data_IF_407589176534
#
_entry.id   IF_407589176534
#
_cell.length_a   1.000
_cell.length_b   1.000
_cell.length_c   1.000
_cell.angle_alpha   90.00
_cell.angle_beta   90.00
_cell.angle_gamma   90.00
#
_symmetry.space_group_name_H-M   'P 1'
#
loop_
_entity.id
_entity.type
_entity.pdbx_description
1 polymer ?
#
# COMPACT_ATOMS: atom_id res chain seq x y z
N UNK A 1 45.18 35.01 -48.86
CA UNK A 1 44.13 34.22 -49.25
C UNK A 1 43.22 34.30 -48.45
N UNK A 2 41.78 34.77 -48.50
CA UNK A 2 40.85 34.95 -47.65
C UNK A 2 39.67 33.95 -48.41
N UNK A 3 39.54 32.99 -47.73
CA UNK A 3 38.29 32.22 -47.82
C UNK A 3 37.00 32.78 -47.63
N UNK A 4 36.09 33.29 -48.35
CA UNK A 4 34.95 33.59 -48.43
C UNK A 4 33.66 32.09 -47.99
N UNK A 5 33.20 31.80 -47.15
CA UNK A 5 32.05 30.79 -47.43
C UNK A 5 31.38 31.55 -47.76
N UNK A 6 30.27 30.95 -48.83
CA UNK A 6 28.63 31.57 -49.15
C UNK A 6 27.52 31.59 -48.14
N UNK A 7 26.58 32.26 -47.95
CA UNK A 7 25.77 32.09 -46.61
C UNK A 7 24.64 30.78 -47.03
N UNK A 8 24.38 30.45 -45.99
CA UNK A 8 23.33 28.69 -46.37
C UNK A 8 21.69 29.36 -47.24
N UNK A 9 21.52 28.64 -48.04
CA UNK A 9 20.20 28.72 -48.30
C UNK A 9 18.95 28.82 -47.39
N UNK A 10 17.92 29.96 -47.46
CA UNK A 10 16.54 30.10 -46.41
C UNK A 10 15.96 28.55 -46.75
N UNK A 11 15.63 28.09 -45.08
CA UNK A 11 14.96 27.08 -45.12
C UNK A 11 13.55 27.11 -45.95
N UNK A 12 12.70 25.71 -46.15
CA UNK A 12 11.81 25.74 -47.08
C UNK A 12 10.52 25.99 -46.25
N UNK A 13 9.66 26.88 -46.65
CA UNK A 13 8.47 26.69 -45.68
C UNK A 13 7.32 25.93 -45.54
N UNK A 14 7.33 25.55 -44.35
CA UNK A 14 6.71 24.39 -43.94
C UNK A 14 5.24 24.09 -44.12
N UNK A 15 4.44 22.47 -44.24
CA UNK A 15 3.62 22.53 -45.04
C UNK A 15 2.17 22.75 -44.14
N UNK A 16 1.40 23.25 -45.73
CA UNK A 16 0.03 23.23 -44.47
C UNK A 16 -0.31 22.69 -43.66
N UNK A 17 -1.12 22.59 -42.35
CA UNK A 17 -1.25 21.45 -41.36
C UNK A 17 -2.79 21.20 -42.41
N UNK A 18 -2.81 19.28 -42.23
CA UNK A 18 -3.94 18.89 -42.71
C UNK A 18 -5.04 19.06 -42.15
N UNK A 19 -6.12 19.67 -42.36
CA UNK A 19 -7.43 19.54 -42.16
C UNK A 19 -7.92 19.24 -40.73
N UNK A 20 -8.70 19.26 -39.91
CA UNK A 20 -8.90 19.31 -38.71
C UNK A 20 -10.09 17.82 -39.04
N UNK A 21 -10.38 16.45 -38.94
CA UNK A 21 -11.63 15.24 -38.92
C UNK A 21 -12.44 15.90 -38.48
N UNK A 22 -13.74 15.68 -39.58
CA UNK A 22 -15.28 16.07 -38.94
C UNK A 22 -15.61 15.40 -38.00
N UNK A 23 -16.19 16.37 -37.06
CA UNK A 23 -16.46 15.41 -35.90
C UNK A 23 -17.55 14.73 -35.95
N UNK A 24 -17.87 13.67 -35.12
CA UNK A 24 -18.72 12.34 -34.95
C UNK A 24 -20.34 13.31 -34.58
N UNK A 25 -21.03 12.39 -35.60
CA UNK A 25 -22.65 12.92 -35.19
C UNK A 25 -22.93 12.45 -34.00
N UNK A 26 -23.69 13.07 -33.73
CA UNK A 26 -24.71 12.74 -32.34
C UNK A 26 -25.33 11.71 -32.30
N UNK A 27 -25.30 11.11 -31.01
CA UNK A 27 -26.21 10.01 -31.27
C UNK A 27 -27.36 10.53 -31.37
N UNK A 28 -28.39 9.50 -31.18
CA UNK A 28 -30.07 9.70 -31.60
C UNK A 28 -30.47 9.79 -30.37
N UNK A 29 -31.47 10.71 -29.79
CA UNK A 29 -32.29 11.16 -28.95
C UNK A 29 -32.87 9.73 -28.34
N UNK A 30 -32.94 9.61 -27.01
CA UNK A 30 -33.71 8.49 -26.77
C UNK A 30 -35.25 8.33 -26.43
N UNK A 31 -35.88 7.43 -27.12
CA UNK A 31 -37.32 7.34 -27.46
C UNK A 31 -37.79 8.07 -26.19
N UNK A 32 -38.83 8.70 -26.56
CA UNK A 32 -40.24 9.26 -25.24
C UNK A 32 -40.61 8.43 -24.66
N UNK A 33 -40.75 8.35 -23.31
CA UNK A 33 -41.18 6.93 -22.59
C UNK A 33 -43.25 6.67 -22.63
N UNK A 34 -43.64 5.95 -23.34
CA UNK A 34 -45.20 5.55 -23.14
C UNK A 34 -45.91 6.01 -22.28
N UNK A 35 -46.73 6.35 -22.36
CA UNK A 35 -47.74 6.73 -21.30
C UNK A 35 -48.65 5.59 -20.68
N UNK A 36 -49.10 5.78 -19.61
CA UNK A 36 -50.00 4.43 -18.45
C UNK A 36 -50.67 3.86 -19.39
N UNK A 37 -51.00 2.58 -19.20
CA UNK A 37 -52.39 2.09 -18.80
C UNK A 37 -51.77 1.01 -17.72
N UNK A 38 -52.66 1.19 -16.79
CA UNK A 38 -52.52 1.04 -15.22
C UNK A 38 -53.58 -0.76 -15.06
N UNK A 39 -52.69 -1.38 -14.29
CA UNK A 39 -53.32 -2.64 -13.76
C UNK A 39 -53.85 -2.13 -12.78
N UNK A 40 -54.67 -2.84 -12.05
CA UNK A 40 -55.52 -2.40 -10.89
C UNK A 40 -54.67 -3.43 -9.92
N UNK A 41 -54.87 -3.00 -8.43
CA UNK A 41 -53.78 -3.73 -7.51
C UNK A 41 -54.40 -4.83 -7.24
N UNK A 42 -53.42 -5.72 -6.56
CA UNK A 42 -54.01 -6.93 -5.28
C UNK A 42 -52.82 -6.59 -4.47
N UNK A 43 -52.92 -6.00 -3.28
CA UNK A 43 -52.17 -5.71 -2.18
C UNK A 43 -51.75 -7.46 -1.70
N UNK A 44 -50.34 -7.35 -2.03
CA UNK A 44 -49.22 -8.05 -2.19
C UNK A 44 -48.43 -7.67 -1.26
N UNK A 45 -48.34 -8.48 -0.07
CA UNK A 45 -47.36 -7.58 1.17
C UNK A 45 -46.12 -8.49 1.00
N UNK A 46 -44.80 -7.83 -0.39
CA UNK A 46 -43.57 -7.93 -0.34
C UNK A 46 -43.13 -8.34 1.11
N UNK A 47 -42.46 -9.07 1.45
CA UNK A 47 -41.89 -9.48 2.96
C UNK A 47 -40.00 -8.99 2.22
N UNK A 48 -40.01 -7.78 2.07
CA UNK A 48 -38.42 -7.58 1.57
C UNK A 48 -37.61 -8.38 2.50
N UNK A 49 -36.58 -9.64 1.79
CA UNK A 49 -36.14 -10.16 2.95
C UNK A 49 -35.17 -9.24 3.10
N UNK A 50 -34.08 -8.98 3.61
CA UNK A 50 -33.14 -8.08 3.59
C UNK A 50 -31.92 -8.71 3.12
N UNK A 51 -31.50 -8.28 1.76
CA UNK A 51 -30.33 -8.44 1.71
C UNK A 51 -28.84 -9.24 2.66
N UNK A 52 -28.30 -10.91 2.14
CA UNK A 52 -27.73 -11.10 3.18
C UNK A 52 -26.29 -10.54 3.19
N UNK A 53 -26.04 -10.07 4.68
CA UNK A 53 -24.58 -9.25 4.58
C UNK A 53 -23.33 -9.65 3.50
N UNK A 54 -21.97 -8.93 3.83
CA UNK A 54 -21.07 -9.21 3.05
C UNK A 54 -20.71 -9.85 4.06
N UNK A 55 -19.14 -10.89 3.32
CA UNK A 55 -18.30 -11.77 4.16
C UNK A 55 -17.41 -10.54 4.98
N UNK A 56 -17.01 -10.05 4.86
CA UNK A 56 -16.92 -8.77 5.72
C UNK A 56 -17.32 -8.28 7.11
N UNK A 57 -18.52 -8.07 6.57
CA UNK A 57 -19.71 -7.41 7.63
C UNK A 57 -19.75 -8.81 8.66
N UNK A 58 -20.19 -10.04 8.00
CA UNK A 58 -20.30 -11.04 8.52
C UNK A 58 -19.23 -11.88 9.78
N UNK A 59 -18.12 -11.47 9.17
CA UNK A 59 -16.62 -11.73 10.17
C UNK A 59 -16.56 -10.49 10.93
N UNK A 60 -16.72 -9.55 10.98
CA UNK A 60 -16.84 -8.13 12.16
C UNK A 60 -17.69 -8.36 13.07
N UNK A 61 -19.16 -8.98 12.44
CA UNK A 61 -19.92 -9.34 13.68
C UNK A 61 -19.67 -10.30 14.25
N UNK A 62 -19.29 -11.57 13.94
CA UNK A 62 -18.46 -12.83 14.39
C UNK A 62 -17.67 -12.89 15.17
N UNK A 63 -16.24 -12.01 14.98
CA UNK A 63 -14.88 -11.73 15.73
C UNK A 63 -14.65 -10.54 16.55
N UNK A 64 -15.88 -9.53 16.57
CA UNK A 64 -16.06 -8.85 17.77
C UNK A 64 -16.38 -9.22 18.87
N UNK A 65 -15.73 -9.51 19.60
CA UNK A 65 -16.68 -9.83 21.02
C UNK A 65 -16.84 -8.47 21.57
N UNK A 66 -17.91 -8.17 22.24
CA UNK A 66 -18.54 -6.86 23.03
C UNK A 66 -17.41 -5.65 23.43
N UNK A 67 -17.88 -4.52 23.30
CA UNK A 67 -17.45 -3.96 22.34
C UNK A 67 -16.47 -3.65 20.83
N UNK A 68 -16.40 -3.70 19.78
CA UNK A 68 -15.84 -3.09 19.02
C UNK A 68 -14.95 -2.17 19.11
N UNK A 69 -13.70 -1.95 19.60
CA UNK A 69 -13.25 -0.17 19.43
C UNK A 69 -12.85 -0.02 17.89
N UNK A 70 -13.58 1.32 17.36
CA UNK A 70 -13.25 0.95 15.84
C UNK A 70 -11.97 0.65 15.62
N UNK A 71 -10.88 0.70 16.14
CA UNK A 71 -9.71 0.54 15.78
C UNK A 71 -9.69 -1.23 15.59
N UNK A 72 -10.23 -1.71 16.26
CA UNK A 72 -9.78 -3.41 16.02
C UNK A 72 -11.04 -3.49 15.04
N UNK A 73 -12.44 -3.30 14.72
CA UNK A 73 -12.76 -3.44 13.28
C UNK A 73 -11.81 -3.19 12.18
N UNK A 74 -11.28 -1.83 12.09
CA UNK A 74 -10.42 -1.62 10.97
C UNK A 74 -9.11 -2.46 10.64
N UNK A 75 -8.75 -3.11 12.01
CA UNK A 75 -7.10 -4.16 12.15
C UNK A 75 -7.90 -5.19 11.22
N UNK A 76 -9.22 -5.55 11.46
CA UNK A 76 -9.96 -6.84 11.41
C UNK A 76 -9.79 -6.53 9.63
N UNK A 77 -10.66 -5.30 8.89
CA UNK A 77 -10.94 -5.24 7.88
C UNK A 77 -9.45 -5.25 7.29
N UNK A 78 -8.75 -5.02 7.32
CA UNK A 78 -7.04 -4.58 6.43
C UNK A 78 -6.78 -6.37 6.80
N UNK A 79 -6.91 -6.65 7.65
CA UNK A 79 -5.88 -8.20 7.79
C UNK A 79 -6.69 -8.99 6.89
N UNK A 80 -8.26 -8.91 6.41
CA UNK A 80 -9.19 -9.49 6.24
C UNK A 80 -8.60 -9.64 4.04
N UNK A 81 -8.48 -7.89 3.99
CA UNK A 81 -7.68 -7.51 2.76
C UNK A 81 -6.28 -7.77 2.14
N UNK A 82 -5.13 -7.75 3.35
CA UNK A 82 -3.86 -8.52 3.28
C UNK A 82 -4.23 -10.15 3.16
N UNK A 83 -5.03 -10.92 3.71
CA UNK A 83 -5.06 -12.14 3.43
C UNK A 83 -5.86 -12.48 2.14
N UNK A 84 -6.81 -11.81 1.62
CA UNK A 84 -7.15 -12.43 0.46
C UNK A 84 -7.35 -11.47 -1.17
N UNK A 85 -7.17 -10.00 -0.59
CA UNK A 85 -6.79 -9.82 -1.68
C UNK A 85 -5.27 -9.49 -2.43
N UNK A 86 -4.27 -9.32 -0.96
CA UNK A 86 -2.49 -9.23 -1.43
C UNK A 86 -1.96 -10.34 -0.73
N UNK A 87 -2.72 -11.84 -0.60
CA UNK A 87 -2.31 -13.02 -0.08
C UNK A 87 -1.13 -13.41 0.22
N UNK A 88 -1.21 -12.00 1.16
CA UNK A 88 -0.12 -12.45 2.53
C UNK A 88 -0.30 -13.73 3.77
N UNK A 89 0.89 -14.34 3.81
CA UNK A 89 1.17 -15.41 4.83
C UNK A 89 1.44 -14.79 6.11
N UNK A 90 1.14 -16.20 7.29
CA UNK A 90 1.56 -15.84 8.25
C UNK A 90 1.09 -14.67 9.34
N UNK A 91 -0.04 -14.24 8.76
CA UNK A 91 -0.54 -12.96 9.48
C UNK A 91 -1.04 -13.24 11.05
N UNK A 92 -0.67 -12.03 11.77
CA UNK A 92 -0.69 -11.95 13.21
C UNK A 92 -0.62 -10.39 13.72
N UNK A 93 -1.86 -10.44 14.22
CA UNK A 93 -2.33 -9.36 14.78
C UNK A 93 -1.51 -9.39 16.44
N UNK A 94 -0.47 -7.79 16.60
CA UNK A 94 0.00 -7.71 18.16
C UNK A 94 -0.53 -6.50 18.38
N UNK A 95 -0.71 -6.56 20.15
CA UNK A 95 -1.26 -5.11 20.86
C UNK A 95 -0.22 -4.47 21.30
N UNK A 96 -0.02 -2.99 20.86
CA UNK A 96 0.73 -2.32 21.20
C UNK A 96 0.56 -1.45 22.32
N UNK A 97 1.07 -0.84 22.90
CA UNK A 97 0.74 -0.82 24.69
C UNK A 97 2.27 0.24 24.47
N UNK A 98 2.17 1.80 23.84
CA UNK A 98 2.70 2.82 24.06
C UNK A 98 2.34 3.64 25.47
N UNK A 99 3.79 3.78 26.27
CA UNK A 99 3.62 4.05 27.77
C UNK A 99 3.49 6.01 27.20
N UNK A 100 1.89 6.28 28.19
CA UNK A 100 1.44 7.48 27.80
C UNK A 100 2.19 8.04 29.04
N UNK A 101 2.50 9.47 28.52
CA UNK A 101 3.08 10.15 30.04
C UNK A 101 2.32 10.77 30.79
N UNK A 102 0.80 11.01 30.65
CA UNK A 102 0.15 11.71 31.62
C UNK A 102 -0.95 10.17 32.31
N UNK A 103 -0.81 10.60 33.67
CA UNK A 103 -1.91 9.80 34.29
C UNK A 103 -3.24 9.87 34.21
N UNK A 104 -3.69 10.32 33.20
CA UNK A 104 -5.02 11.19 32.81
C UNK A 104 -5.39 11.04 31.16
N UNK A 105 -4.59 10.50 30.69
CA UNK A 105 -5.44 9.94 29.30
C UNK A 105 -4.81 8.75 28.74
N UNK A 106 -6.46 8.26 28.56
CA UNK A 106 -6.49 6.44 28.55
C UNK A 106 -5.87 6.22 27.67
N UNK A 107 -4.89 5.09 27.74
CA UNK A 107 -3.88 4.10 27.30
C UNK A 107 -4.87 3.71 25.62
N UNK A 108 -4.56 4.53 24.91
CA UNK A 108 -5.14 3.86 23.25
C UNK A 108 -4.55 2.81 23.07
N UNK A 109 -5.38 1.28 23.18
CA UNK A 109 -4.60 0.31 22.15
C UNK A 109 -4.56 0.42 20.57
N UNK A 110 -3.30 0.05 20.28
CA UNK A 110 -2.52 0.40 18.99
C UNK A 110 -2.28 -1.12 18.53
N UNK A 111 -2.98 -1.69 17.82
CA UNK A 111 -2.99 -2.34 16.66
C UNK A 111 -1.88 -2.61 15.68
N UNK A 112 -0.88 -3.69 15.69
CA UNK A 112 -0.03 -3.95 14.49
C UNK A 112 -0.06 -5.35 13.79
N UNK A 113 -0.37 -5.64 12.85
CA UNK A 113 -0.58 -6.84 11.56
C UNK A 113 0.91 -7.13 10.99
N UNK A 114 1.15 -8.18 11.83
CA UNK A 114 2.81 -8.20 10.63
C UNK A 114 2.70 -9.60 9.80
N UNK A 115 3.20 -9.75 9.04
CA UNK A 115 2.74 -11.39 7.79
C UNK A 115 3.94 -10.73 6.94
N UNK A 116 3.94 -11.98 6.09
CA UNK A 116 5.05 -11.94 5.09
C UNK A 116 4.37 -11.73 3.45
N UNK A 117 4.35 -10.18 2.91
CA UNK A 117 3.82 -10.60 1.71
C UNK A 117 4.33 -11.48 0.70
N UNK A 118 3.56 -11.79 -0.47
CA UNK A 118 4.24 -12.54 -1.62
C UNK A 118 5.09 -12.45 -2.64
N UNK A 119 5.59 -10.94 -2.62
CA UNK A 119 6.83 -10.18 -3.25
C UNK A 119 7.19 -8.95 -2.38
N UNK A 120 8.48 -8.52 -2.85
CA UNK A 120 9.16 -7.97 -1.70
C UNK A 120 8.04 -6.26 -2.28
N UNK A 121 7.99 -5.86 -1.31
CA UNK A 121 6.87 -4.69 -1.54
C UNK A 121 7.71 -2.92 -1.74
N UNK A 122 9.07 -3.46 -1.20
CA UNK A 122 9.90 -2.38 -0.93
C UNK A 122 11.80 -2.43 -0.92
N UNK A 123 12.54 -2.43 -2.26
CA UNK A 123 14.04 -2.80 -1.73
C UNK A 123 14.36 -1.30 -2.09
N UNK A 124 15.12 -1.23 -1.00
CA UNK A 124 16.06 -0.36 -1.11
C UNK A 124 16.80 0.57 -2.26
N UNK A 125 16.92 1.47 -2.98
CA UNK A 125 17.58 1.74 -4.22
C UNK A 125 19.06 1.46 -4.45
N UNK A 126 19.69 1.04 -3.22
CA UNK A 126 20.95 1.35 -2.78
C UNK A 126 21.29 -0.98 -2.38
N UNK A 127 20.15 -1.10 -2.31
CA UNK A 127 20.25 -2.76 -1.88
C UNK A 127 20.14 -2.81 -3.07
N UNK A 128 19.16 -2.75 -4.10
CA UNK A 128 18.82 -2.71 -5.18
C UNK A 128 19.76 -3.02 -6.15
N UNK A 129 20.66 -1.68 -6.37
CA UNK A 129 22.27 -1.44 -6.77
C UNK A 129 23.39 -3.25 -6.30
N UNK A 130 23.53 -2.99 -5.34
CA UNK A 130 24.24 -3.95 -4.57
C UNK A 130 23.79 -5.29 -5.45
N UNK A 131 22.77 -5.51 -4.96
CA UNK A 131 22.29 -7.17 -5.28
C UNK A 131 22.23 -7.66 -7.12
N UNK A 132 22.12 -6.30 -7.57
CA UNK A 132 22.25 -6.21 -9.44
C UNK A 132 24.03 -6.35 -9.56
N UNK A 133 24.83 -5.91 -9.29
CA UNK A 133 26.12 -5.72 -8.78
C UNK A 133 26.74 -7.14 -8.57
N UNK A 134 26.14 -8.22 -7.65
CA UNK A 134 26.43 -9.28 -7.67
C UNK A 134 25.58 -10.49 -8.34
N UNK A 135 24.99 -10.08 -9.11
CA UNK A 135 24.21 -10.99 -9.68
C UNK A 135 22.75 -11.54 -9.35
N UNK A 136 22.76 -11.19 -8.22
CA UNK A 136 21.21 -11.27 -7.39
C UNK A 136 19.91 -10.89 -7.62
N UNK A 137 18.51 -11.05 -8.15
CA UNK A 137 17.43 -10.92 -7.95
C UNK A 137 16.37 -11.26 -7.20
N UNK A 138 15.33 -9.96 -6.99
CA UNK A 138 14.85 -9.99 -5.97
C UNK A 138 13.95 -11.83 -5.63
N UNK A 139 13.67 -12.15 -5.96
CA UNK A 139 13.36 -13.56 -5.92
C UNK A 139 14.24 -14.57 -4.91
N UNK A 140 15.85 -14.29 -5.42
CA UNK A 140 16.56 -14.85 -4.96
C UNK A 140 17.05 -14.44 -2.72
N UNK A 141 16.15 -13.29 -2.95
CA UNK A 141 16.44 -12.63 -1.11
C UNK A 141 15.22 -12.93 -0.95
N UNK A 142 15.19 -13.70 0.58
CA UNK A 142 13.68 -13.85 1.37
C UNK A 142 12.89 -12.98 1.65
N UNK A 143 11.85 -13.20 1.30
CA UNK A 143 10.76 -12.21 2.10
C UNK A 143 10.82 -12.22 3.47
N UNK A 144 10.88 -10.61 3.51
CA UNK A 144 11.10 -11.00 5.30
C UNK A 144 9.53 -10.33 6.20
N UNK A 145 9.76 -10.41 6.86
CA UNK A 145 8.46 -10.91 7.71
C UNK A 145 8.15 -8.86 7.78
N UNK A 146 7.04 -8.29 7.50
CA UNK A 146 6.89 -7.03 7.61
C UNK A 146 5.22 -6.37 8.44
N UNK A 147 5.55 -5.47 8.91
CA UNK A 147 5.06 -5.05 10.03
C UNK A 147 3.91 -3.86 9.22
N UNK A 148 2.45 -3.91 9.95
CA UNK A 148 1.48 -3.30 9.08
C UNK A 148 0.63 -2.12 10.39
N UNK A 149 0.95 -1.18 10.18
CA UNK A 149 -0.17 -0.29 11.02
C UNK A 149 -1.01 0.30 10.38
N UNK A 150 -2.64 -0.50 11.24
CA UNK A 150 -3.94 -0.23 10.54
C UNK A 150 -4.25 1.38 11.43
N UNK A 151 -4.84 2.09 10.30
CA UNK A 151 -5.08 3.66 10.52
C UNK A 151 -6.25 3.62 9.61
N UNK A 152 -6.94 5.19 10.14
CA UNK A 152 -8.25 5.79 9.51
C UNK A 152 -7.88 7.08 9.07
N UNK A 153 -8.35 7.18 8.10
CA UNK A 153 -8.46 8.49 7.15
C UNK A 153 -9.43 9.60 8.18
N UNK A 154 -8.39 10.43 8.77
CA UNK A 154 -8.60 11.75 9.48
C UNK A 154 -8.04 11.49 10.68
N UNK A 155 -7.67 10.40 11.11
CA UNK A 155 -6.90 9.89 12.41
C UNK A 155 -5.83 11.14 12.34
N UNK A 156 -5.11 11.72 13.61
CA UNK A 156 -4.03 12.39 13.67
C UNK A 156 -2.75 11.86 14.19
N UNK A 157 -1.84 11.75 13.51
CA UNK A 157 -0.62 10.79 13.69
C UNK A 157 0.34 11.71 14.48
N UNK A 158 0.90 12.20 15.93
CA UNK A 158 2.03 12.61 16.31
C UNK A 158 3.11 12.12 15.65
N UNK A 159 4.30 12.24 15.66
CA UNK A 159 5.54 12.36 15.74
C UNK A 159 5.56 11.14 16.51
N UNK A 160 5.41 11.59 17.98
CA UNK A 160 6.02 10.79 19.08
C UNK A 160 5.00 9.67 19.35
N UNK A 161 4.03 9.36 18.40
CA UNK A 161 3.13 8.35 18.15
C UNK A 161 3.90 7.50 17.69
N UNK A 162 4.06 8.27 16.14
CA UNK A 162 4.62 6.81 15.22
C UNK A 162 5.99 6.37 15.96
N UNK A 163 6.99 7.84 16.65
CA UNK A 163 8.26 7.10 16.95
C UNK A 163 7.83 6.15 17.72
N UNK A 164 6.85 6.49 18.28
CA UNK A 164 7.04 5.11 19.90
C UNK A 164 6.47 3.56 19.08
N UNK A 165 6.01 3.71 17.99
CA UNK A 165 5.83 2.41 16.98
C UNK A 165 6.95 1.77 16.70
N UNK A 166 7.81 2.77 16.19
CA UNK A 166 8.95 2.28 15.49
C UNK A 166 10.04 2.16 16.34
N UNK A 167 10.27 2.50 17.67
CA UNK A 167 10.86 1.94 19.29
C UNK A 167 10.42 0.12 19.08
N UNK A 168 8.94 0.10 19.03
CA UNK A 168 8.68 -1.35 19.68
C UNK A 168 8.53 -2.35 18.55
N UNK A 169 9.29 -2.08 17.22
CA UNK A 169 9.15 -2.71 16.61
C UNK A 169 10.54 -3.66 16.53
N UNK A 170 10.80 -4.74 16.22
CA UNK A 170 11.91 -5.22 16.68
C UNK A 170 12.84 -5.15 15.14
N UNK A 171 13.88 -5.38 15.69
CA UNK A 171 15.04 -5.55 14.93
C UNK A 171 15.29 -6.94 14.17
N UNK A 172 14.95 -6.64 12.66
CA UNK A 172 14.77 -7.85 11.64
C UNK A 172 15.67 -8.80 11.94
N UNK A 173 15.08 -10.17 12.74
CA UNK A 173 16.13 -10.96 13.36
C UNK A 173 16.24 -12.55 11.76
N UNK A 174 17.51 -11.68 11.45
CA UNK A 174 18.41 -12.72 10.27
C UNK A 174 18.29 -13.99 10.54
N UNK A 175 17.13 -15.00 10.17
CA UNK A 175 17.45 -16.78 9.92
C UNK A 175 17.67 -16.62 8.72
N UNK A 176 18.91 -16.97 8.37
CA UNK A 176 20.00 -17.07 7.74
C UNK A 176 19.82 -19.01 6.96
N UNK A 177 18.85 -19.11 5.75
CA UNK A 177 18.91 -20.29 5.16
C UNK A 177 20.08 -20.43 4.27
N UNK A 178 20.28 -21.72 4.63
CA UNK A 178 21.89 -22.76 3.95
C UNK A 178 21.60 -22.97 2.92
N UNK A 179 21.39 -21.98 1.58
CA UNK A 179 21.40 -22.37 0.57
C UNK A 179 22.95 -22.95 0.09
N UNK A 180 22.66 -23.93 -0.98
CA UNK A 180 23.93 -24.78 -1.40
C UNK A 180 24.43 -24.01 -2.75
N UNK A 181 26.08 -23.73 -3.17
CA UNK A 181 26.43 -23.16 -4.39
C UNK A 181 26.91 -22.08 -4.71
N UNK A 182 27.61 -21.68 -5.67
CA UNK A 182 27.87 -20.20 -5.49
C UNK A 182 26.92 -19.31 -4.88
N UNK A 183 25.69 -19.27 -5.45
CA UNK A 183 24.85 -17.86 -4.68
C UNK A 183 24.77 -17.97 -3.14
N UNK A 184 24.91 -18.96 -2.94
CA UNK A 184 24.70 -19.10 -1.56
C UNK A 184 25.78 -18.26 -0.65
N UNK A 185 27.19 -18.28 -1.53
CA UNK A 185 28.25 -17.37 -0.97
C UNK A 185 27.96 -15.96 -1.28
N UNK A 186 27.13 -15.79 -2.64
CA UNK A 186 27.12 -14.41 -2.66
C UNK A 186 25.90 -13.87 -1.44
N UNK A 187 24.86 -14.58 -1.68
CA UNK A 187 23.47 -14.39 -0.43
C UNK A 187 24.23 -14.31 0.46
N UNK A 188 25.05 -15.10 1.75
CA UNK A 188 25.58 -14.52 2.51
C UNK A 188 26.46 -13.71 2.68
N UNK A 189 27.39 -12.87 1.42
CA UNK A 189 27.79 -12.00 1.51
C UNK A 189 26.84 -10.54 1.38
N UNK A 190 25.91 -10.60 0.88
CA UNK A 190 24.73 -9.84 1.05
C UNK A 190 24.00 -10.03 1.99
N UNK A 191 23.45 -10.77 2.81
CA UNK A 191 23.16 -10.62 4.64
C UNK A 191 24.21 -9.85 5.22
N UNK A 192 25.35 -10.64 5.52
CA UNK A 192 26.28 -9.82 5.89
C UNK A 192 26.39 -8.32 5.87
N UNK A 193 26.67 -7.89 4.65
CA UNK A 193 26.61 -6.60 3.87
C UNK A 193 25.43 -5.74 4.36
N UNK A 194 23.85 -6.56 4.82
CA UNK A 194 22.62 -6.05 4.82
C UNK A 194 22.62 -5.73 6.58
N UNK A 195 22.95 -6.44 7.21
CA UNK A 195 23.11 -6.73 8.37
C UNK A 195 23.89 -4.94 9.07
N UNK A 196 24.81 -4.75 8.24
CA UNK A 196 26.18 -3.93 8.54
C UNK A 196 25.51 -2.70 8.14
N UNK A 197 24.88 -2.58 6.65
CA UNK A 197 23.72 -1.18 6.49
C UNK A 197 22.77 -0.66 7.12
N UNK A 198 22.16 -1.81 7.66
CA UNK A 198 21.26 -1.62 8.59
C UNK A 198 22.00 -1.23 10.11
N UNK A 199 22.65 -1.90 10.38
CA UNK A 199 23.76 -0.94 12.13
C UNK A 199 23.81 0.39 11.24
N UNK A 200 24.71 0.54 10.19
CA UNK A 200 24.86 2.07 9.62
C UNK A 200 23.94 2.93 9.48
N UNK A 201 22.66 2.42 9.19
CA UNK A 201 21.68 3.16 8.84
C UNK A 201 21.42 4.03 7.06
N UNK A 202 22.86 3.04 6.22
CA UNK A 202 23.04 3.53 4.98
C UNK A 202 21.98 2.59 4.26
N UNK A 203 21.49 1.48 4.43
CA UNK A 203 20.07 1.31 3.51
C UNK A 203 18.70 1.66 3.80
N UNK A 204 19.00 2.96 4.93
CA UNK A 204 17.64 2.91 5.54
C UNK A 204 17.54 2.13 7.12
N UNK A 205 17.06 2.87 8.07
CA UNK A 205 16.46 2.31 9.22
C UNK A 205 14.91 0.96 8.98
N UNK A 206 14.16 1.32 10.11
CA UNK A 206 12.77 0.67 10.19
C UNK A 206 12.24 1.10 9.34
N UNK A 207 11.03 -0.32 8.77
CA UNK A 207 10.14 0.04 7.64
C UNK A 207 8.78 -0.62 8.48
N UNK A 208 7.42 0.11 8.39
CA UNK A 208 6.27 -0.38 7.85
C UNK A 208 5.75 0.34 7.28
N UNK A 209 4.45 -0.48 6.97
CA UNK A 209 3.06 -0.67 5.86
C UNK A 209 2.07 0.31 6.94
N UNK A 210 2.01 1.48 6.16
CA UNK A 210 0.80 2.24 6.90
C UNK A 210 -0.80 1.96 6.35
N UNK A 211 -1.61 1.33 6.65
CA UNK A 211 -2.75 0.86 5.83
C UNK A 211 -4.00 1.67 6.60
N UNK A 212 -4.17 2.23 5.52
CA UNK A 212 -5.39 3.64 5.87
C UNK A 212 -6.58 3.13 5.60
N UNK A 213 -7.67 3.18 6.26
CA UNK A 213 -9.07 2.86 5.42
C UNK A 213 -9.87 3.99 5.56
N UNK A 214 -10.03 4.48 4.43
CA UNK A 214 -12.00 5.17 4.54
C UNK A 214 -13.05 4.65 4.53
N UNK A 215 -13.15 5.58 5.94
CA UNK A 215 -14.39 5.19 6.11
C UNK A 215 -15.60 6.63 6.60
N UNK A 216 -15.26 7.61 5.44
CA UNK A 216 -16.41 8.85 5.30
C UNK A 216 -17.77 8.32 5.08
N UNK A 217 -18.72 8.88 5.20
CA UNK A 217 -20.01 8.48 4.92
C UNK A 217 -20.30 7.82 3.40
N UNK A 218 -20.18 6.49 3.20
CA UNK A 218 -20.64 5.79 2.03
C UNK A 218 -19.11 5.00 1.74
N UNK A 219 -17.91 5.74 2.42
CA UNK A 219 -16.75 4.48 2.15
C UNK A 219 -17.19 3.09 1.43
N UNK A 220 -16.13 3.19 0.59
CA UNK A 220 -16.47 1.22 0.04
C UNK A 220 -15.40 0.72 0.39
N UNK A 221 -14.91 0.92 1.51
CA UNK A 221 -13.67 -0.29 2.53
C UNK A 221 -12.37 0.16 1.84
N UNK A 222 -12.26 0.96 0.61
CA UNK A 222 -10.87 0.94 0.30
C UNK A 222 -9.88 1.04 1.62
N UNK A 223 -8.82 0.37 1.32
CA UNK A 223 -7.45 0.57 2.17
C UNK A 223 -6.32 0.80 0.93
N UNK A 224 -5.46 1.65 2.09
CA UNK A 224 -4.43 2.15 1.01
C UNK A 224 -3.36 2.37 1.74
N UNK A 225 -1.94 1.61 1.08
CA UNK A 225 -1.03 1.41 1.64
C UNK A 225 0.38 2.05 1.24
N UNK A 226 0.83 2.82 2.57
CA UNK A 226 2.21 3.76 2.84
C UNK A 226 3.08 3.29 3.19
N UNK A 227 4.17 3.08 1.97
CA UNK A 227 5.57 2.54 2.56
C UNK A 227 6.32 3.58 3.55
N UNK A 228 6.27 3.46 5.00
CA UNK A 228 6.96 4.54 6.08
C UNK A 228 8.11 3.77 6.47
N UNK A 229 9.20 4.61 6.60
CA UNK A 229 11.14 4.42 6.73
C UNK A 229 10.92 5.44 7.97
N UNK A 230 11.76 5.00 8.91
CA UNK A 230 12.59 5.67 9.92
C UNK A 230 13.57 6.40 8.98
N UNK A 231 14.82 7.52 9.26
CA UNK A 231 15.53 7.50 9.33
C UNK A 231 15.79 9.37 7.68
N UNK A 232 16.71 9.75 7.70
CA UNK A 232 16.92 10.54 6.85
C UNK A 232 16.96 10.06 5.24
N UNK A 233 15.91 10.46 3.87
CA UNK A 233 16.31 9.96 3.10
C UNK A 233 17.68 11.23 2.24
N UNK A 234 18.32 10.49 2.16
CA UNK A 234 19.38 10.54 1.38
C UNK A 234 18.83 11.88 0.28
N UNK A 235 19.04 12.98 0.40
CA UNK A 235 18.75 14.52 -1.08
C UNK A 235 18.97 13.59 -2.12
N UNK A 236 18.71 13.58 -3.15
CA UNK A 236 18.84 12.85 -4.92
C UNK A 236 18.86 14.25 -5.46
N UNK A 237 20.40 14.80 -5.74
CA UNK A 237 20.73 15.54 -6.67
C UNK A 237 20.48 14.87 -8.05
N UNK A 238 18.95 15.05 -8.75
CA UNK A 238 18.90 14.85 -9.81
C UNK A 238 20.00 15.54 -11.34
#
# INVERSE_FOLDING_TARGET
MTSTIPPAPPAPPAPPAPPAPPAPPAPPAPPAPPSQQQPLNPTTTETTTPLPPSALTTLLSTTTTTPPTPLSANTIQILHNLQHQHLWTSLRVHDLHLPSKSTTEPEQPLYLISGIPPHHLYIHPDEQLFMLERGLREDDVELERMFVLPTVQGESWTLRKLAGVFDSLPGGSEEVLEGGGEKAEKLREYYEYRGKARATKEWGGKRLLLAMVDRRMGGDGTVVYYVVQDGAVKPRQN
#
